data_IF_355999344308
#
_entry.id   IF_355999344308
#
_cell.length_a   1.000
_cell.length_b   1.000
_cell.length_c   1.000
_cell.angle_alpha   90.00
_cell.angle_beta   90.00
_cell.angle_gamma   90.00
#
_symmetry.space_group_name_H-M   'P 1'
#
loop_
_entity.id
_entity.type
_entity.pdbx_description
1 polymer ?
#
# COMPACT_ATOMS: atom_id res chain seq x y z
N UNK A 1 11.43 24.94 -45.89
CA UNK A 1 10.52 24.47 -44.91
C UNK A 1 9.72 23.41 -44.52
N UNK A 2 10.30 22.24 -45.08
CA UNK A 2 9.85 21.11 -44.34
C UNK A 2 10.50 20.32 -43.41
N UNK A 3 11.86 20.90 -43.02
CA UNK A 3 13.43 20.50 -41.88
C UNK A 3 12.65 20.78 -40.61
N UNK A 4 12.00 22.18 -40.90
CA UNK A 4 11.70 22.52 -39.29
C UNK A 4 10.37 21.70 -39.04
N UNK A 5 9.14 21.39 -39.78
CA UNK A 5 7.94 20.45 -39.25
C UNK A 5 8.21 19.21 -39.40
N UNK A 6 9.47 18.49 -39.47
CA UNK A 6 9.90 17.48 -39.13
C UNK A 6 10.30 17.54 -37.41
N UNK A 7 11.04 18.36 -37.49
CA UNK A 7 11.51 18.65 -36.14
C UNK A 7 10.19 18.89 -34.87
N UNK A 8 9.67 19.84 -35.02
CA UNK A 8 8.40 20.19 -34.53
C UNK A 8 7.62 19.06 -34.79
N UNK A 9 7.49 18.15 -35.06
CA UNK A 9 6.73 17.14 -35.22
C UNK A 9 7.24 15.51 -34.49
N UNK A 10 8.38 15.91 -34.50
CA UNK A 10 9.73 15.03 -33.61
C UNK A 10 9.64 15.41 -32.07
N UNK A 11 9.60 16.28 -31.73
CA UNK A 11 9.41 17.57 -30.47
C UNK A 11 7.66 17.47 -29.99
N UNK A 12 7.23 17.47 -30.59
CA UNK A 12 5.52 17.09 -29.96
C UNK A 12 5.35 15.93 -29.71
N UNK A 13 5.82 14.78 -30.42
CA UNK A 13 5.85 13.10 -30.00
C UNK A 13 6.65 12.70 -29.22
N UNK A 14 7.48 13.28 -28.68
CA UNK A 14 8.60 13.49 -27.75
C UNK A 14 7.64 13.67 -26.22
N UNK A 15 7.26 14.99 -26.28
CA UNK A 15 6.58 15.76 -25.78
C UNK A 15 5.12 15.17 -25.03
N UNK A 16 4.49 14.33 -25.81
CA UNK A 16 3.34 13.21 -25.47
C UNK A 16 3.74 12.06 -25.04
N UNK A 17 5.05 11.35 -25.53
CA UNK A 17 5.40 10.14 -24.80
C UNK A 17 5.84 10.84 -23.45
N UNK A 18 6.33 11.50 -23.40
CA UNK A 18 6.84 11.84 -21.67
C UNK A 18 6.18 12.08 -21.03
N UNK A 19 4.32 12.53 -21.52
CA UNK A 19 3.29 12.63 -20.47
C UNK A 19 3.11 11.34 -19.73
N UNK A 20 2.92 10.66 -20.80
CA UNK A 20 2.51 9.13 -20.18
C UNK A 20 3.46 8.45 -19.20
N UNK A 21 4.37 8.54 -18.51
CA UNK A 21 5.09 8.54 -17.63
C UNK A 21 4.45 9.11 -16.31
N UNK A 22 3.63 9.97 -16.17
CA UNK A 22 3.72 10.43 -14.70
C UNK A 22 1.72 9.79 -14.33
N UNK A 23 0.92 9.05 -15.48
CA UNK A 23 -0.32 8.46 -14.93
C UNK A 23 -0.05 6.76 -14.32
N UNK A 24 0.20 6.52 -13.33
CA UNK A 24 -0.12 6.47 -12.29
C UNK A 24 -0.57 5.11 -13.15
N UNK A 25 0.11 3.30 -12.60
CA UNK A 25 -0.55 2.07 -12.17
C UNK A 25 -1.74 2.25 -11.79
N UNK A 26 -2.46 1.81 -12.21
CA UNK A 26 -4.08 1.56 -12.39
C UNK A 26 -4.38 1.36 -10.46
N UNK A 27 -5.35 2.35 -10.02
CA UNK A 27 -5.85 2.47 -8.39
C UNK A 27 -5.86 0.93 -8.22
N UNK A 28 -4.89 0.54 -7.46
CA UNK A 28 -5.28 -0.50 -6.24
C UNK A 28 -6.39 0.03 -5.55
N UNK A 29 -7.37 -0.90 -4.98
CA UNK A 29 -8.03 -0.38 -4.07
C UNK A 29 -7.84 0.30 -3.01
N UNK A 30 -8.05 1.28 -2.50
CA UNK A 30 -6.75 2.41 -1.58
C UNK A 30 -7.85 1.82 -0.15
N UNK A 31 -7.16 1.34 0.16
CA UNK A 31 -7.29 0.45 1.53
C UNK A 31 -6.49 1.41 2.63
N UNK A 32 -7.41 2.51 3.86
CA UNK A 32 -6.60 2.99 4.84
C UNK A 32 -5.65 2.46 5.45
N UNK A 33 -4.50 3.14 6.07
CA UNK A 33 -3.64 2.31 7.55
C UNK A 33 -4.67 2.22 8.14
N UNK A 34 -4.72 1.25 8.99
CA UNK A 34 -5.22 0.64 10.03
C UNK A 34 -4.89 1.87 11.31
N UNK A 35 -3.44 1.83 10.96
CA UNK A 35 -2.96 2.71 12.44
C UNK A 35 -3.22 4.34 12.25
N UNK A 36 -2.92 4.87 11.52
CA UNK A 36 -3.16 6.54 10.99
C UNK A 36 -4.26 7.15 9.77
N UNK A 37 -5.40 5.87 9.40
CA UNK A 37 -6.21 6.17 8.53
C UNK A 37 -5.67 6.98 7.32
N UNK A 38 -4.52 7.25 7.13
CA UNK A 38 -4.10 7.90 5.75
C UNK A 38 -4.31 6.65 4.75
N UNK A 39 -5.12 7.24 3.37
CA UNK A 39 -5.02 6.50 1.85
C UNK A 39 -3.72 6.48 1.39
N UNK A 40 -2.42 7.29 1.60
CA UNK A 40 -0.94 7.04 0.87
C UNK A 40 -0.21 5.71 1.51
N UNK A 41 -0.40 4.95 0.79
CA UNK A 41 0.08 3.16 0.74
C UNK A 41 0.83 2.77 -0.31
N UNK A 42 2.00 2.23 0.46
CA UNK A 42 2.72 1.77 -1.02
C UNK A 42 2.22 0.63 -1.18
N UNK A 43 2.88 -0.99 -2.02
CA UNK A 43 3.11 -2.13 -1.77
C UNK A 43 4.88 -2.19 -1.28
N UNK A 44 4.95 -3.03 0.23
CA UNK A 44 5.98 -3.60 0.24
C UNK A 44 6.15 -4.74 0.43
N UNK A 45 6.25 -5.78 -0.09
CA UNK A 45 6.73 -6.96 -0.77
C UNK A 45 5.90 -7.91 -0.72
N UNK A 46 5.85 -9.07 -0.30
CA UNK A 46 4.56 -9.96 0.46
C UNK A 46 5.05 -11.06 1.25
N UNK A 47 3.91 -11.59 1.55
CA UNK A 47 4.12 -12.36 2.97
C UNK A 47 4.53 -13.99 2.32
N UNK A 48 4.82 -14.93 3.23
CA UNK A 48 5.64 -16.21 2.74
C UNK A 48 3.89 -16.97 1.99
N UNK A 49 3.00 -16.34 2.40
CA UNK A 49 1.98 -16.90 1.32
C UNK A 49 1.24 -16.20 0.16
N UNK A 50 2.52 -15.55 -0.72
CA UNK A 50 2.38 -14.50 -1.66
C UNK A 50 1.41 -13.50 -1.42
N UNK A 51 1.05 -13.14 -0.60
CA UNK A 51 -0.26 -12.29 -0.46
C UNK A 51 0.81 -10.92 -0.11
N UNK A 52 0.00 -9.42 -0.91
CA UNK A 52 0.53 -8.82 -0.15
C UNK A 52 1.04 -8.16 0.46
N UNK A 53 1.90 -7.37 1.06
CA UNK A 53 2.12 -6.20 2.11
C UNK A 53 2.18 -4.71 1.62
N UNK A 54 1.44 -4.00 2.40
CA UNK A 54 1.29 -2.55 2.03
C UNK A 54 1.61 -2.35 3.55
N UNK A 55 2.50 -0.82 3.19
CA UNK A 55 2.81 0.19 4.01
C UNK A 55 2.17 1.74 3.98
N UNK A 56 1.99 2.14 5.56
CA UNK A 56 1.25 3.81 5.46
C UNK A 56 2.43 4.17 5.10
N UNK A 57 2.48 5.30 4.08
CA UNK A 57 3.72 6.25 3.82
C UNK A 57 4.16 7.26 5.37
N UNK A 58 3.28 7.58 5.66
CA UNK A 58 2.82 8.33 6.97
C UNK A 58 3.18 8.05 8.62
N UNK A 59 2.65 6.90 8.78
CA UNK A 59 3.59 5.84 9.94
C UNK A 59 4.46 4.71 9.90
N UNK A 60 5.05 4.63 8.30
CA UNK A 60 5.95 3.78 8.20
C UNK A 60 5.04 2.20 8.60
N UNK A 61 3.83 1.98 9.13
CA UNK A 61 3.26 0.54 9.58
C UNK A 61 3.08 0.04 8.77
N UNK A 62 3.02 -1.02 8.21
CA UNK A 62 3.46 -2.45 7.34
C UNK A 62 1.63 -3.06 7.89
N UNK A 63 0.41 -3.60 6.43
CA UNK A 63 -0.16 -4.24 7.05
C UNK A 63 -0.63 -4.98 5.49
N UNK A 64 -1.44 -5.86 6.22
CA UNK A 64 -1.80 -6.99 5.07
C UNK A 64 -3.39 -6.67 5.01
N UNK A 65 -3.73 -6.70 3.43
CA UNK A 65 -5.43 -6.26 3.44
C UNK A 65 -6.38 -7.97 3.49
N UNK A 66 -7.42 -7.56 4.23
CA UNK A 66 -7.99 -8.64 4.61
C UNK A 66 -7.09 -10.01 4.73
N UNK A 67 -6.61 -10.37 6.44
CA UNK A 67 -5.86 -11.23 6.59
C UNK A 67 -6.34 -12.19 6.67
N UNK A 68 -6.18 -13.42 6.66
CA UNK A 68 -6.68 -14.54 6.71
C UNK A 68 -6.69 -15.53 7.70
N UNK A 69 -5.43 -15.00 8.67
CA UNK A 69 -5.23 -15.50 9.99
C UNK A 69 -6.10 -15.46 11.01
N UNK A 70 -6.74 -15.58 11.83
CA UNK A 70 -7.65 -15.99 12.64
C UNK A 70 -7.43 -14.82 13.87
N UNK A 71 -7.36 -13.27 13.79
CA UNK A 71 -6.72 -12.62 14.97
C UNK A 71 -7.75 -13.14 16.54
N UNK A 72 -6.84 -13.29 17.44
CA UNK A 72 -6.97 -13.54 18.80
C UNK A 72 -8.45 -12.90 18.91
N UNK A 73 -9.21 -13.09 19.47
CA UNK A 73 -10.67 -12.29 20.04
C UNK A 73 -10.37 -11.74 21.03
N UNK A 74 -10.75 -9.95 21.76
CA UNK A 74 -10.50 -9.07 22.54
C UNK A 74 -11.07 -10.13 23.81
N UNK A 75 -11.93 -10.96 23.53
CA UNK A 75 -12.16 -11.61 25.10
C UNK A 75 -11.53 -12.63 25.22
N UNK A 76 -10.86 -13.51 24.36
CA UNK A 76 -9.65 -14.27 24.47
C UNK A 76 -8.40 -13.60 25.52
N UNK A 77 -7.78 -12.36 24.32
CA UNK A 77 -7.17 -11.69 24.91
C UNK A 77 -7.21 -11.46 26.65
N UNK A 78 -8.57 -10.81 27.25
CA UNK A 78 -9.13 -10.27 28.62
C UNK A 78 -9.24 -11.95 28.93
N UNK A 79 -9.69 -13.06 28.96
CA UNK A 79 -9.10 -14.14 29.58
C UNK A 79 -7.56 -14.69 29.88
N UNK A 80 -6.78 -14.62 28.65
CA UNK A 80 -5.68 -14.35 28.81
C UNK A 80 -4.43 -13.75 30.04
N UNK A 81 -5.24 -12.14 29.75
CA UNK A 81 -4.46 -11.56 30.99
C UNK A 81 -4.99 -11.68 32.29
N UNK A 82 -6.34 -12.07 32.61
CA UNK A 82 -6.52 -12.44 33.55
C UNK A 82 -6.05 -13.72 34.68
N UNK A 83 -6.12 -14.95 33.35
CA UNK A 83 -5.26 -16.12 34.08
C UNK A 83 -3.70 -15.89 34.50
N UNK A 84 -3.19 -14.57 33.64
CA UNK A 84 -2.08 -14.55 33.70
C UNK A 84 -1.68 -13.85 35.11
N UNK A 85 -2.36 -12.73 35.87
CA UNK A 85 -2.58 -12.26 37.13
C UNK A 85 -2.83 -13.26 38.03
N UNK A 86 -3.16 -13.91 37.58
CA UNK A 86 -3.63 -15.17 38.72
C UNK A 86 -2.44 -16.27 39.17
N UNK A 87 -1.55 -16.38 38.11
CA UNK A 87 -0.30 -17.33 38.11
C UNK A 87 0.84 -16.39 38.92
N UNK A 88 1.00 -14.84 38.72
CA UNK A 88 1.81 -14.11 39.49
C UNK A 88 1.48 -14.01 40.80
N UNK A 89 0.08 -14.27 41.56
CA UNK A 89 -0.15 -14.42 42.78
C UNK A 89 0.12 -15.93 43.28
#
# INVERSE_FOLDING_TARGET
MTFLINIFFWLLSGLLKYQSSTEQSPPSPLFPCPNCGSHHTIKNGSIHNGKPKRQGKECGRQFVINPTNKTVSDQTKQLIDKLLLERIS
#
